data_IF_489043236014
#
_entry.id   IF_489043236014
#
_cell.length_a   1.000
_cell.length_b   1.000
_cell.length_c   1.000
_cell.angle_alpha   90.00
_cell.angle_beta   90.00
_cell.angle_gamma   90.00
#
_symmetry.space_group_name_H-M   'P 1'
#
loop_
_entity.id
_entity.type
_entity.pdbx_description
1 polymer ?
#
# COMPACT_ATOMS: atom_id res chain seq x y z
N UNK A 1 -7.04 -3.42 13.16
CA UNK A 1 -6.59 -3.30 11.84
C UNK A 1 -5.09 -3.76 11.60
N UNK A 2 -4.39 -4.43 10.69
CA UNK A 2 -3.35 -4.37 11.00
C UNK A 2 -2.35 -3.66 10.08
N UNK A 3 -1.39 -3.41 10.46
CA UNK A 3 -0.28 -2.06 9.57
C UNK A 3 0.37 -2.76 8.96
N UNK A 4 0.38 -2.98 7.46
CA UNK A 4 1.58 -3.31 6.61
C UNK A 4 2.54 -1.68 6.03
N UNK A 5 3.89 -2.28 6.47
CA UNK A 5 4.66 -0.91 5.87
C UNK A 5 4.93 -0.79 4.41
N UNK A 6 4.90 0.48 4.12
CA UNK A 6 5.52 0.69 2.49
C UNK A 6 6.79 1.12 2.74
N UNK A 7 7.90 0.54 1.68
CA UNK A 7 8.95 0.67 1.54
C UNK A 7 9.54 2.01 1.42
N UNK A 8 10.32 2.89 1.89
CA UNK A 8 10.76 4.06 1.62
C UNK A 8 11.15 4.29 0.54
N UNK A 9 11.78 3.38 -0.47
CA UNK A 9 11.94 3.51 -1.85
C UNK A 9 11.11 3.49 -2.29
N UNK A 10 9.69 3.13 -2.21
CA UNK A 10 8.60 3.47 -2.88
C UNK A 10 7.92 4.60 -3.57
N UNK A 11 8.25 5.64 -1.93
CA UNK A 11 8.16 6.94 -2.14
C UNK A 11 9.03 7.85 -2.97
N UNK A 12 10.05 7.55 -2.96
CA UNK A 12 10.92 8.60 -4.30
C UNK A 12 10.62 7.84 -5.79
N UNK A 13 10.67 6.45 -5.64
CA UNK A 13 10.10 6.04 -7.04
C UNK A 13 8.86 6.33 -7.64
N UNK A 14 7.71 6.74 -6.88
CA UNK A 14 6.70 7.19 -7.05
C UNK A 14 6.69 8.67 -7.09
N UNK A 15 8.20 9.58 -7.07
CA UNK A 15 8.17 11.10 -6.42
C UNK A 15 7.79 11.90 -8.13
N UNK A 16 6.73 12.96 -8.07
CA UNK A 16 6.55 13.67 -9.31
C UNK A 16 5.48 12.83 -10.33
N UNK A 17 4.64 11.84 -9.86
CA UNK A 17 3.92 11.34 -10.19
C UNK A 17 2.57 11.45 -10.09
N UNK A 18 1.86 12.56 -11.20
CA UNK A 18 0.56 12.87 -10.63
C UNK A 18 -0.77 12.21 -10.06
N UNK A 19 -0.19 10.75 -10.73
CA UNK A 19 -1.38 9.76 -9.94
C UNK A 19 -0.59 8.86 -8.65
N UNK A 20 0.18 9.71 -8.05
CA UNK A 20 1.13 9.21 -6.90
C UNK A 20 0.12 8.31 -5.84
N UNK A 21 -1.25 8.77 -5.57
CA UNK A 21 -1.90 7.95 -4.70
C UNK A 21 -2.45 6.47 -5.31
N UNK A 22 -2.51 6.49 -6.95
CA UNK A 22 -2.98 5.45 -7.13
C UNK A 22 -2.16 4.25 -7.14
N UNK A 23 -0.64 5.03 -7.31
CA UNK A 23 0.48 4.32 -7.98
C UNK A 23 0.67 3.61 -6.07
N UNK A 24 0.40 3.91 -4.87
CA UNK A 24 1.06 3.57 -3.66
C UNK A 24 -0.23 2.37 -3.65
N UNK A 25 -1.85 2.94 -3.90
CA UNK A 25 -2.83 2.03 -3.75
C UNK A 25 -2.55 0.83 -4.26
N UNK A 26 -1.92 0.77 -5.89
CA UNK A 26 -1.94 -0.64 -6.49
C UNK A 26 -0.42 -1.06 -6.39
N UNK A 27 0.66 -0.90 -5.53
CA UNK A 27 1.52 -1.85 -5.30
C UNK A 27 0.66 -2.14 -3.68
N UNK A 28 -0.19 -1.69 -2.69
CA UNK A 28 0.06 -1.97 -1.61
C UNK A 28 -1.34 -3.49 -1.62
N UNK A 29 -2.15 -3.23 -3.14
CA UNK A 29 -2.96 -4.06 -3.54
C UNK A 29 -2.50 -5.27 -3.62
N UNK A 30 -1.53 -5.03 -5.12
CA UNK A 30 -0.60 -6.10 -5.33
C UNK A 30 0.47 -6.64 -4.42
N UNK A 31 0.74 -6.52 -3.06
CA UNK A 31 1.69 -7.28 -2.55
C UNK A 31 0.66 -7.55 -1.24
N UNK A 32 -0.85 -7.57 -1.04
CA UNK A 32 -1.58 -8.07 0.11
C UNK A 32 -2.12 -9.56 -1.41
N UNK A 33 -2.20 -8.90 -2.67
CA UNK A 33 -3.03 -10.36 -3.07
C UNK A 33 -1.77 -11.34 -3.29
N UNK A 34 -0.36 -11.37 -3.60
CA UNK A 34 0.49 -12.32 -3.03
C UNK A 34 0.88 -12.59 -2.12
N UNK A 35 1.10 -12.34 -1.18
CA UNK A 35 1.64 -12.55 0.04
C UNK A 35 0.77 -12.35 1.27
N UNK A 36 -0.07 -11.91 1.55
CA UNK A 36 -1.62 -11.36 2.25
C UNK A 36 -2.55 -11.81 2.05
N UNK A 37 -3.26 -12.87 1.12
CA UNK A 37 -4.62 -13.24 0.37
C UNK A 37 -5.87 -12.59 1.08
N UNK A 38 -5.79 -13.14 2.64
CA UNK A 38 -7.01 -12.63 3.57
C UNK A 38 -6.14 -11.44 4.23
N UNK A 39 -5.90 -10.04 3.30
CA UNK A 39 -5.73 -9.07 3.94
C UNK A 39 -6.57 -8.08 2.76
N UNK A 40 -7.51 -6.91 3.34
CA UNK A 40 -8.16 -6.34 2.41
C UNK A 40 -7.49 -5.13 2.73
N UNK A 41 -7.39 -4.06 2.25
CA UNK A 41 -6.44 -2.79 2.02
C UNK A 41 -7.51 -1.89 2.03
N UNK A 42 -7.96 -1.01 3.67
CA UNK A 42 -9.10 0.06 4.07
C UNK A 42 -8.55 1.08 3.71
N UNK A 43 -7.28 1.81 4.63
CA UNK A 43 -6.93 3.06 3.75
C UNK A 43 -4.89 3.40 3.97
N UNK A 44 -4.31 4.04 3.11
CA UNK A 44 -3.68 4.62 2.88
C UNK A 44 -2.98 5.78 4.04
N UNK A 45 -2.24 5.78 5.13
CA UNK A 45 -1.80 6.90 6.19
C UNK A 45 -0.57 6.77 5.59
N UNK A 46 0.22 7.85 5.13
CA UNK A 46 1.66 8.27 4.70
C UNK A 46 2.27 6.79 4.23
N UNK A 47 3.39 6.67 4.94
CA UNK A 47 3.94 5.43 4.37
C UNK A 47 3.53 3.87 5.43
N UNK A 48 2.09 3.44 5.51
CA UNK A 48 1.56 2.62 6.10
C UNK A 48 0.23 2.78 5.63
N UNK A 49 0.01 1.12 4.90
CA UNK A 49 -1.16 0.91 4.93
C UNK A 49 -1.85 0.09 6.21
N UNK A 50 -3.02 0.49 6.25
CA UNK A 50 -4.34 0.09 7.28
C UNK A 50 -4.79 -0.69 6.61
N UNK A 51 -4.80 -2.47 7.14
CA UNK A 51 -5.64 -3.15 6.43
C UNK A 51 -6.40 -3.87 7.44
N UNK A 52 -7.61 -5.18 7.29
CA UNK A 52 -8.27 -5.64 7.65
C UNK A 52 -8.30 -6.96 7.16
N UNK A 53 -8.62 -7.98 8.31
CA UNK A 53 -9.04 -9.40 7.58
C UNK A 53 -10.24 -9.41 6.89
N UNK A 54 -9.88 -10.07 5.71
CA UNK A 54 -11.29 -10.19 4.69
C UNK A 54 -12.14 -11.24 5.44
#
# INVERSE_FOLDING_TARGET
MIKVGIPFCYKWLTEGAPNRAQLFRAYVEGYLRTNEPGLRLVRISGMTALCERK
#
